data_IF_102666649381
#
_entry.id   IF_102666649381
#
_cell.length_a   1.000
_cell.length_b   1.000
_cell.length_c   1.000
_cell.angle_alpha   90.00
_cell.angle_beta   90.00
_cell.angle_gamma   90.00
#
_symmetry.space_group_name_H-M   'P 1'
#
loop_
_entity.id
_entity.type
_entity.pdbx_description
1 polymer ?
#
# COMPACT_ATOMS: atom_id res chain seq x y z
N UNK A 1 5.90 4.11 -7.62
CA UNK A 1 4.61 4.04 -8.14
C UNK A 1 3.63 3.18 -7.78
N UNK A 2 3.91 2.07 -7.20
CA UNK A 2 3.42 1.22 -6.30
C UNK A 2 2.46 1.35 -5.26
N UNK A 3 3.33 2.66 -4.42
CA UNK A 3 2.30 3.04 -3.31
C UNK A 3 0.96 3.19 -3.12
N UNK A 4 0.00 4.11 -4.55
CA UNK A 4 -0.81 4.11 -4.33
C UNK A 4 -2.30 2.93 -4.53
N UNK A 5 -1.32 1.88 -5.01
CA UNK A 5 -1.96 0.95 -5.22
C UNK A 5 -2.32 0.00 -3.56
N UNK A 6 -1.32 0.08 -2.54
CA UNK A 6 -1.32 -0.13 -1.22
C UNK A 6 -2.70 -0.08 -0.78
N UNK A 7 -3.34 1.63 -1.17
CA UNK A 7 -4.23 2.66 -0.77
C UNK A 7 -5.65 1.53 -1.55
N UNK A 8 -5.46 1.62 -2.59
CA UNK A 8 -6.61 1.20 -3.99
C UNK A 8 -6.91 0.45 -3.67
N UNK A 9 -6.12 -0.81 -3.36
CA UNK A 9 -6.79 -2.42 -3.66
C UNK A 9 -7.75 -2.76 -2.19
N UNK A 10 -7.18 -2.42 -0.74
CA UNK A 10 -8.22 -2.36 0.06
C UNK A 10 -9.71 -1.23 -0.22
N UNK A 11 -9.59 -0.11 -0.42
CA UNK A 11 -10.87 0.80 -0.65
C UNK A 11 -11.34 -0.22 -2.29
N UNK A 12 -10.89 -0.30 -3.18
CA UNK A 12 -12.11 -0.94 -3.83
C UNK A 12 -12.50 -2.33 -3.50
N UNK A 13 -11.56 -3.08 -2.78
CA UNK A 13 -12.06 -4.65 -2.11
C UNK A 13 -13.32 -4.13 -1.16
N UNK A 14 -13.04 -3.16 0.04
CA UNK A 14 -14.38 -3.00 0.64
C UNK A 14 -15.71 -2.08 -0.50
N UNK A 15 -15.21 -1.54 -1.12
CA UNK A 15 -16.61 -1.44 -2.08
C UNK A 15 -16.67 -2.56 -2.94
N UNK A 16 -16.16 -3.30 -3.84
CA UNK A 16 -16.72 -4.89 -3.84
C UNK A 16 -17.57 -5.38 -2.78
N UNK A 17 -16.58 -5.71 -1.98
CA UNK A 17 -17.81 -6.56 -0.56
C UNK A 17 -19.29 -5.67 -0.11
N UNK A 18 -19.28 -4.54 -0.71
CA UNK A 18 -20.25 -3.93 -0.13
C UNK A 18 -21.36 -3.96 -1.24
N UNK A 19 -21.09 -3.86 -2.44
CA UNK A 19 -21.05 -4.26 -3.95
C UNK A 19 -22.13 -6.02 -3.70
N UNK A 20 -20.99 -6.37 -3.92
CA UNK A 20 -21.11 -7.97 -4.25
C UNK A 20 -21.77 -8.90 -3.31
N UNK A 21 -22.84 -8.25 -2.02
CA UNK A 21 -22.92 -9.10 -0.92
C UNK A 21 -24.26 -9.28 -1.44
N UNK A 22 -24.76 -8.85 -2.02
CA UNK A 22 -26.45 -8.78 -3.23
C UNK A 22 -25.86 -10.38 -3.39
N UNK A 23 -25.31 -10.73 -4.13
CA UNK A 23 -24.96 -11.74 -5.07
C UNK A 23 -24.60 -13.29 -3.99
N UNK A 24 -24.71 -13.31 -2.92
CA UNK A 24 -24.22 -14.27 -1.78
C UNK A 24 -23.64 -13.59 -0.52
N UNK A 25 -24.41 -14.32 0.47
CA UNK A 25 -23.86 -14.32 2.27
C UNK A 25 -22.27 -14.23 2.13
N UNK A 26 -21.98 -15.34 1.12
CA UNK A 26 -20.43 -15.93 1.50
C UNK A 26 -19.68 -15.16 0.65
N UNK A 27 -19.79 -14.19 -0.29
CA UNK A 27 -19.20 -13.91 -1.49
C UNK A 27 -18.31 -12.83 -1.28
N UNK A 28 -18.77 -11.37 -0.08
CA UNK A 28 -17.98 -10.82 0.24
C UNK A 28 -16.88 -11.25 1.36
N UNK A 29 -16.47 -12.04 1.59
CA UNK A 29 -15.73 -12.67 2.57
C UNK A 29 -14.16 -13.58 1.94
N UNK A 30 -14.86 -13.99 0.45
CA UNK A 30 -13.66 -14.17 -0.54
C UNK A 30 -13.13 -13.04 -1.06
N UNK A 31 -13.62 -12.25 -1.49
CA UNK A 31 -13.40 -10.72 -1.97
C UNK A 31 -12.43 -10.09 -0.90
N UNK A 32 -12.69 -9.88 -0.18
CA UNK A 32 -12.03 -9.42 1.46
C UNK A 32 -10.72 -10.31 1.64
N UNK A 33 -10.55 -11.50 1.27
CA UNK A 33 -9.52 -12.37 0.89
C UNK A 33 -8.59 -11.97 0.29
N UNK A 34 -9.08 -12.07 -0.50
CA UNK A 34 -8.66 -11.57 -2.23
C UNK A 34 -8.05 -10.52 -2.34
N UNK A 35 -8.57 -9.43 -1.80
CA UNK A 35 -7.67 -8.17 -1.91
C UNK A 35 -6.85 -8.03 -0.70
N UNK A 36 -7.01 -8.93 0.70
CA UNK A 36 -6.12 -8.80 1.80
C UNK A 36 -4.53 -9.36 1.29
N UNK A 37 -4.80 -10.45 0.90
CA UNK A 37 -3.62 -10.91 0.09
C UNK A 37 -3.25 -10.59 -1.26
N UNK A 38 -3.74 -9.38 -1.84
CA UNK A 38 -3.01 -8.78 -2.73
C UNK A 38 -2.45 -7.84 -2.46
N UNK A 39 -2.75 -7.17 -1.44
CA UNK A 39 -1.73 -6.09 -0.29
C UNK A 39 -0.46 -7.07 0.22
N UNK A 40 -0.81 -7.91 0.73
CA UNK A 40 0.00 -8.86 1.14
C UNK A 40 1.54 -9.54 0.31
N UNK A 41 0.77 -9.53 -0.95
CA UNK A 41 1.65 -10.44 -2.15
C UNK A 41 2.59 -8.61 -2.81
N UNK A 42 1.65 -7.61 -2.84
CA UNK A 42 2.12 -6.23 -2.98
C UNK A 42 3.47 -5.69 -2.17
N UNK A 43 2.95 -5.83 -0.93
CA UNK A 43 4.00 -5.31 0.07
C UNK A 43 5.18 -6.31 0.46
N UNK A 44 4.95 -7.64 0.22
CA UNK A 44 5.86 -8.75 0.57
C UNK A 44 6.81 -8.24 -1.34
N UNK A 45 6.40 -7.71 -2.39
CA UNK A 45 7.32 -7.94 -3.39
C UNK A 45 8.01 -6.35 -3.18
N UNK A 46 7.56 -5.20 -2.40
CA UNK A 46 8.14 -3.83 -2.02
C UNK A 46 8.95 -4.26 -0.84
N UNK A 47 8.71 -5.14 -0.55
CA UNK A 47 10.16 -6.26 0.18
C UNK A 47 11.19 -6.18 -0.63
N UNK A 48 11.09 -7.67 -1.22
CA UNK A 48 11.63 -7.95 -2.32
C UNK A 48 13.03 -7.18 -3.03
N UNK A 49 12.09 -6.17 -3.24
CA UNK A 49 12.53 -5.23 -4.25
C UNK A 49 13.88 -3.81 -3.32
N UNK A 50 13.67 -3.34 -2.20
CA UNK A 50 14.13 -3.03 -1.16
C UNK A 50 15.22 -3.42 -0.80
N UNK A 51 16.47 -3.12 -1.86
CA UNK A 51 17.80 -3.94 -1.28
C UNK A 51 17.97 -3.51 0.37
N UNK A 52 17.42 -4.47 1.46
CA UNK A 52 17.75 -4.11 2.85
C UNK A 52 19.73 -4.60 3.16
N UNK A 53 20.55 -4.07 2.08
CA UNK A 53 21.94 -4.19 2.60
C UNK A 53 22.04 -3.06 3.04
N UNK A 54 22.65 -3.32 4.36
CA UNK A 54 22.70 -2.26 5.07
C UNK A 54 23.62 -1.12 4.88
N UNK A 55 22.85 -0.15 3.98
CA UNK A 55 23.89 1.01 3.61
C UNK A 55 23.98 2.21 4.18
N UNK A 56 24.98 2.63 4.44
CA UNK A 56 25.96 3.26 5.29
C UNK A 56 24.65 4.42 5.31
N UNK A 57 24.69 5.36 6.50
CA UNK A 57 23.87 6.71 6.68
C UNK A 57 24.18 7.66 5.77
N UNK A 58 23.86 8.16 5.02
CA UNK A 58 24.33 9.15 3.77
C UNK A 58 23.35 10.39 4.19
N UNK A 59 23.18 10.91 5.37
CA UNK A 59 22.76 11.91 6.27
C UNK A 59 21.09 12.31 5.23
N UNK A 60 20.72 11.68 5.11
CA UNK A 60 19.59 12.63 3.82
C UNK A 60 18.24 11.11 4.01
N UNK A 61 16.90 11.38 4.25
CA UNK A 61 16.53 10.83 4.59
C UNK A 61 16.08 9.66 3.29
N UNK A 62 16.42 8.81 2.93
CA UNK A 62 16.41 8.36 1.85
C UNK A 62 15.50 7.05 1.79
N UNK A 63 13.91 7.62 1.27
CA UNK A 63 13.12 6.74 1.21
C UNK A 63 13.81 5.58 0.10
N UNK A 64 13.21 3.85 0.49
CA UNK A 64 13.05 3.30 -0.68
C UNK A 64 12.07 3.68 -2.04
N UNK A 65 10.93 3.62 -1.89
CA UNK A 65 10.00 4.48 -2.73
C UNK A 65 9.28 5.93 -2.07
N UNK A 66 9.29 7.01 -3.35
CA UNK A 66 8.32 7.97 -3.29
C UNK A 66 7.09 8.40 -4.31
N UNK A 67 6.28 8.65 -3.84
CA UNK A 67 5.20 9.25 -4.99
C UNK A 67 4.61 10.65 -4.17
N UNK A 68 4.63 11.34 -5.52
CA UNK A 68 4.39 12.57 -5.48
C UNK A 68 3.51 13.01 -6.26
N UNK A 69 2.01 13.32 -5.82
CA UNK A 69 1.03 13.93 -6.84
C UNK A 69 0.70 15.35 -6.16
N UNK A 70 0.72 16.60 -6.83
CA UNK A 70 0.47 17.91 -6.69
C UNK A 70 -1.57 17.51 -6.42
N UNK A 71 -1.95 18.16 -5.15
CA UNK A 71 -3.58 17.57 -4.86
C UNK A 71 -3.84 19.53 -4.80
N UNK A 72 -3.85 20.00 -3.98
CA UNK A 72 -3.74 21.75 -3.72
C UNK A 72 -2.14 22.60 -3.20
N UNK A 73 -2.21 22.77 -4.80
CA UNK A 73 -1.06 23.72 -5.30
C UNK A 73 -0.99 24.69 -4.85
N UNK A 74 -2.32 25.64 -4.46
CA UNK A 74 -2.54 26.71 -3.46
C UNK A 74 -1.99 26.86 -2.48
N UNK A 75 -1.98 25.53 -1.52
CA UNK A 75 -1.35 25.93 -0.29
C UNK A 75 -0.17 24.46 -0.01
N UNK A 76 0.71 24.62 -1.28
CA UNK A 76 1.76 23.68 -1.31
C UNK A 76 1.52 22.10 -1.26
N UNK A 77 0.64 21.73 -0.94
CA UNK A 77 -0.47 20.07 -0.81
C UNK A 77 -0.51 19.56 -1.81
N UNK A 78 0.37 18.54 -1.62
CA UNK A 78 0.76 17.28 -2.59
C UNK A 78 0.30 16.16 -1.59
N UNK A 79 -0.09 14.92 -2.47
CA UNK A 79 0.10 13.75 -2.17
C UNK A 79 1.19 13.20 -2.29
N UNK A 80 1.88 13.05 -0.87
CA UNK A 80 3.34 12.89 -0.75
C UNK A 80 3.40 11.30 0.12
N UNK A 81 3.44 10.49 -0.48
CA UNK A 81 3.59 8.98 -0.28
C UNK A 81 4.98 8.11 0.25
N UNK A 82 5.43 8.26 0.90
CA UNK A 82 7.11 7.33 1.11
C UNK A 82 7.13 6.25 1.84
N UNK A 83 8.24 5.67 1.19
CA UNK A 83 7.92 4.59 2.09
C UNK A 83 9.17 4.19 2.62
N UNK A 84 9.85 4.11 3.98
CA UNK A 84 11.29 3.44 4.55
C UNK A 84 10.81 1.95 4.96
N UNK A 85 12.15 1.22 5.45
CA UNK A 85 12.17 0.28 6.01
C UNK A 85 10.98 0.07 7.07
N UNK A 86 10.61 1.15 8.53
CA UNK A 86 9.91 0.46 8.93
C UNK A 86 8.96 0.91 8.53
N UNK A 87 8.36 1.37 7.67
CA UNK A 87 7.05 1.91 7.28
C UNK A 87 6.47 0.32 6.44
N UNK A 88 7.82 -0.33 5.97
CA UNK A 88 7.07 -1.23 5.09
C UNK A 88 7.12 -2.57 5.95
N UNK A 89 7.58 -2.72 7.53
CA UNK A 89 7.24 -3.70 8.57
C UNK A 89 5.84 -3.77 8.92
N UNK A 90 5.61 -2.16 8.30
CA UNK A 90 4.18 -1.71 9.05
C UNK A 90 3.30 -2.42 8.41
N UNK A 91 2.88 -1.84 7.07
CA UNK A 91 2.59 -2.11 5.87
C UNK A 91 2.26 -3.98 5.63
N UNK A 92 3.48 -4.64 6.02
CA UNK A 92 3.77 -5.78 5.97
C UNK A 92 2.24 -6.49 6.95
N UNK A 93 3.14 -6.04 7.88
CA UNK A 93 1.91 -6.23 9.44
C UNK A 93 0.38 -5.86 9.46
N UNK A 94 0.29 -4.83 8.66
CA UNK A 94 -1.19 -4.71 8.44
C UNK A 94 -1.72 -6.00 7.26
N UNK A 95 -0.95 -6.29 6.55
CA UNK A 95 -1.89 -7.21 5.70
C UNK A 95 -1.94 -8.65 5.72
N UNK A 96 -1.08 -9.05 7.14
CA UNK A 96 -1.14 -10.17 7.70
C UNK A 96 -2.53 -10.41 8.71
#
# INVERSE_FOLDING_TARGET
MLLPWLILIPFIGGLLCWQLERFGTKVPRWIALIAMGLTLALSLQLWMQGGYTLTTPKGIPQWQSEFLLPWIPRFGISIHLALDGLSLLMVVLTGL
#
